data_IF_742306662582
#
_entry.id   IF_742306662582
#
_cell.length_a   1.000
_cell.length_b   1.000
_cell.length_c   1.000
_cell.angle_alpha   90.00
_cell.angle_beta   90.00
_cell.angle_gamma   90.00
#
_symmetry.space_group_name_H-M   'P 1'
#
loop_
_entity.id
_entity.type
_entity.pdbx_description
1 polymer ?
#
# COMPACT_ATOMS: atom_id res chain seq x y z
N UNK A 1 -2.76 -9.96 -16.91
CA UNK A 1 -2.34 -9.51 -15.80
C UNK A 1 -0.81 -9.34 -15.22
N UNK A 2 -0.21 -10.08 -14.60
CA UNK A 2 1.11 -10.55 -14.38
C UNK A 2 2.01 -10.46 -15.47
N UNK A 3 2.14 -10.88 -16.38
CA UNK A 3 2.93 -10.97 -17.82
C UNK A 3 2.59 -9.97 -18.59
N UNK A 4 1.44 -9.16 -18.51
CA UNK A 4 1.51 -7.96 -19.46
C UNK A 4 1.80 -6.72 -19.00
N UNK A 5 1.44 -6.62 -17.19
CA UNK A 5 2.31 -5.18 -17.07
C UNK A 5 3.67 -5.32 -16.87
N UNK A 6 4.48 -6.50 -16.42
CA UNK A 6 5.39 -7.26 -16.51
C UNK A 6 6.31 -6.52 -17.90
N UNK A 7 5.44 -7.03 -19.12
CA UNK A 7 6.27 -6.93 -20.34
C UNK A 7 6.09 -5.73 -21.00
N UNK A 8 5.68 -4.49 -20.71
CA UNK A 8 5.70 -3.23 -20.52
C UNK A 8 6.50 -2.52 -19.96
N UNK A 9 6.88 -2.76 -18.77
CA UNK A 9 7.93 -2.23 -18.00
C UNK A 9 9.04 -2.19 -18.42
N UNK A 10 9.96 -1.51 -18.33
CA UNK A 10 11.40 -1.28 -18.18
C UNK A 10 12.34 -0.60 -17.73
N UNK A 11 13.48 -0.73 -17.42
CA UNK A 11 14.29 -0.07 -16.59
C UNK A 11 15.20 0.87 -17.40
N UNK A 12 15.35 1.99 -17.20
CA UNK A 12 15.62 3.13 -18.29
C UNK A 12 16.57 3.94 -16.77
N UNK A 13 17.84 4.00 -17.42
CA UNK A 13 19.14 4.90 -16.61
C UNK A 13 19.49 6.20 -17.01
N UNK A 14 19.56 7.42 -16.45
CA UNK A 14 19.76 8.68 -17.45
C UNK A 14 20.09 9.40 -16.04
N UNK A 15 20.49 10.92 -16.46
CA UNK A 15 20.19 11.53 -15.72
C UNK A 15 18.80 12.90 -15.90
N UNK A 16 18.49 13.22 -14.14
CA UNK A 16 17.31 14.27 -14.18
C UNK A 16 17.34 15.35 -14.90
N UNK A 17 16.66 16.07 -15.75
CA UNK A 17 16.45 17.70 -16.49
C UNK A 17 15.12 18.31 -16.33
N UNK A 18 14.92 19.53 -15.85
CA UNK A 18 13.58 20.32 -16.18
C UNK A 18 12.36 19.59 -15.24
N UNK A 19 12.77 19.12 -14.07
CA UNK A 19 11.90 18.32 -12.97
C UNK A 19 10.57 19.07 -12.46
N UNK A 20 10.06 19.37 -12.55
CA UNK A 20 8.34 19.75 -11.87
C UNK A 20 7.55 19.21 -11.10
N UNK A 21 7.52 19.36 -9.77
CA UNK A 21 6.59 18.49 -9.08
C UNK A 21 5.61 19.20 -8.73
N UNK A 22 4.49 18.67 -8.75
CA UNK A 22 3.03 19.33 -8.27
C UNK A 22 2.83 17.95 -7.14
N UNK A 23 2.54 18.22 -5.73
CA UNK A 23 1.40 17.29 -4.81
C UNK A 23 0.09 17.80 -4.95
N UNK A 24 -0.67 16.36 -5.56
CA UNK A 24 -1.84 16.69 -5.90
C UNK A 24 -2.70 15.24 -4.83
N UNK A 25 -4.27 15.72 -4.77
CA UNK A 25 -4.85 14.94 -4.47
C UNK A 25 -5.18 13.95 -5.33
N UNK A 26 -5.37 12.67 -5.05
CA UNK A 26 -5.67 11.88 -6.16
C UNK A 26 -6.21 10.50 -5.10
N UNK A 27 -7.25 9.65 -5.56
CA UNK A 27 -7.51 8.38 -5.28
C UNK A 27 -6.96 7.28 -5.76
N UNK A 28 -6.09 7.13 -5.48
CA UNK A 28 -5.04 5.81 -6.01
C UNK A 28 -6.00 4.52 -5.93
N UNK A 29 -7.00 4.35 -4.73
CA UNK A 29 -7.01 3.15 -4.31
C UNK A 29 -8.67 2.89 -5.16
N UNK A 30 -9.59 3.72 -5.30
CA UNK A 30 -11.18 3.45 -5.50
C UNK A 30 -10.80 3.96 -7.09
N UNK A 31 -11.44 3.58 -8.45
CA UNK A 31 -11.55 3.94 -9.56
C UNK A 31 -12.94 4.66 -9.83
N UNK A 32 -13.12 6.08 -10.55
CA UNK A 32 -13.94 7.04 -10.77
C UNK A 32 -15.37 6.30 -10.95
N UNK A 33 -15.38 4.76 -11.70
CA UNK A 33 -17.01 4.41 -11.44
C UNK A 33 -17.30 4.29 -9.77
N UNK A 34 -16.35 3.88 -8.88
CA UNK A 34 -16.81 3.29 -7.37
C UNK A 34 -17.21 4.32 -6.57
N UNK A 35 -16.15 5.74 -7.42
CA UNK A 35 -16.82 7.04 -6.54
C UNK A 35 -18.23 7.39 -7.01
N UNK A 36 -18.79 7.28 -8.26
CA UNK A 36 -19.92 7.79 -8.82
C UNK A 36 -20.65 6.66 -8.19
N UNK A 37 -20.50 5.51 -8.20
CA UNK A 37 -21.30 4.43 -7.58
C UNK A 37 -21.44 4.50 -6.11
N UNK A 38 -20.63 5.09 -5.15
CA UNK A 38 -20.65 5.77 -3.73
C UNK A 38 -21.60 6.90 -3.43
N UNK A 39 -21.74 7.45 -4.91
CA UNK A 39 -21.98 9.02 -4.66
C UNK A 39 -23.59 8.80 -4.39
N UNK A 40 -24.03 7.71 -5.68
CA UNK A 40 -24.96 7.39 -5.98
C UNK A 40 -26.08 6.52 -4.80
N UNK A 41 -25.23 5.44 -4.20
CA UNK A 41 -25.73 4.96 -3.40
C UNK A 41 -25.83 6.10 -1.30
N UNK A 42 -25.03 6.83 -1.68
CA UNK A 42 -25.21 7.83 -0.29
C UNK A 42 -26.63 8.88 -1.13
N UNK A 43 -26.78 9.78 -2.36
CA UNK A 43 -28.12 10.14 -2.48
C UNK A 43 -29.18 8.94 -2.08
N UNK A 44 -29.28 7.76 -2.66
CA UNK A 44 -30.31 6.88 -2.65
C UNK A 44 -30.47 6.40 -1.05
N UNK A 45 -29.59 6.66 -0.24
CA UNK A 45 -29.62 6.55 1.29
C UNK A 45 -30.16 7.92 1.97
N UNK A 46 -29.68 8.70 1.66
CA UNK A 46 -30.12 10.34 2.01
C UNK A 46 -31.93 10.31 1.38
N UNK A 47 -32.45 9.94 0.19
CA UNK A 47 -33.82 9.62 0.12
C UNK A 47 -34.57 8.97 0.66
N UNK A 48 -34.19 7.73 1.05
CA UNK A 48 -34.53 6.35 2.19
C UNK A 48 -34.51 7.33 3.90
N UNK A 49 -33.88 8.38 4.08
CA UNK A 49 -34.06 9.09 5.36
C UNK A 49 -32.90 8.26 6.28
N UNK A 50 -31.86 7.72 5.76
CA UNK A 50 -30.42 7.64 6.15
C UNK A 50 -29.26 8.29 6.14
N UNK A 51 -30.02 9.06 6.68
CA UNK A 51 -28.99 10.55 6.86
C UNK A 51 -27.31 10.37 7.18
N UNK A 52 -27.16 9.24 8.40
CA UNK A 52 -25.90 9.44 8.77
C UNK A 52 -25.12 7.87 8.11
N UNK A 53 -25.80 7.06 7.28
CA UNK A 53 -24.83 6.39 6.26
C UNK A 53 -24.82 6.99 4.94
N UNK A 54 -25.70 8.18 5.06
CA UNK A 54 -25.80 8.47 3.50
C UNK A 54 -23.84 10.12 3.58
N UNK A 55 -24.20 10.41 4.90
CA UNK A 55 -23.07 11.28 5.60
C UNK A 55 -21.38 10.17 5.57
N UNK A 56 -21.78 8.89 6.12
CA UNK A 56 -21.08 7.99 6.16
C UNK A 56 -20.29 7.86 4.78
N UNK A 57 -20.76 7.56 3.65
CA UNK A 57 -20.70 6.75 2.45
C UNK A 57 -20.02 8.53 1.63
N UNK A 58 -20.33 9.75 1.80
CA UNK A 58 -20.17 10.90 1.27
C UNK A 58 -18.52 11.01 1.84
N UNK A 59 -18.08 10.77 2.77
CA UNK A 59 -17.12 10.97 3.66
C UNK A 59 -15.92 9.31 3.47
N UNK A 60 -16.59 8.67 3.20
CA UNK A 60 -15.86 7.67 2.51
C UNK A 60 -15.08 7.74 1.02
N UNK A 61 -16.13 8.81 0.25
CA UNK A 61 -15.38 8.75 -1.00
C UNK A 61 -14.86 10.64 -0.46
N UNK A 62 -14.70 11.35 0.09
CA UNK A 62 -13.50 12.93 0.39
C UNK A 62 -12.55 12.26 1.08
N UNK A 63 -12.73 10.96 1.89
CA UNK A 63 -11.50 10.40 2.12
C UNK A 63 -10.41 9.76 1.85
N UNK A 64 -11.07 8.94 0.61
CA UNK A 64 -10.13 8.39 -0.37
C UNK A 64 -9.12 9.28 -0.92
N UNK A 65 -8.91 10.39 -0.93
CA UNK A 65 -8.28 11.17 -1.75
C UNK A 65 -6.64 10.95 -0.92
N UNK A 66 -5.54 10.50 -1.29
CA UNK A 66 -4.78 10.42 -0.74
C UNK A 66 -3.28 11.73 -1.84
N UNK A 67 -2.65 11.59 -0.99
CA UNK A 67 -1.36 13.13 -1.22
C UNK A 67 -0.24 12.23 -1.71
N UNK A 68 -0.10 12.68 -3.33
CA UNK A 68 1.38 11.83 -4.00
C UNK A 68 1.83 13.21 -4.92
N UNK A 69 3.15 13.19 -5.10
CA UNK A 69 3.70 14.35 -6.37
C UNK A 69 3.28 13.42 -7.32
N UNK A 70 2.82 14.36 -8.49
CA UNK A 70 2.78 14.10 -10.02
C UNK A 70 4.31 14.63 -10.07
N UNK A 71 4.58 14.13 -10.96
CA UNK A 71 6.33 14.82 -11.09
C UNK A 71 6.33 14.78 -12.78
N UNK A 72 6.76 15.38 -13.53
CA UNK A 72 7.28 15.27 -15.02
C UNK A 72 8.86 15.95 -15.14
N UNK A 73 9.81 14.82 -16.03
CA UNK A 73 10.78 15.84 -16.18
C UNK A 73 11.38 14.94 -17.17
N UNK A 74 12.30 15.28 -17.69
CA UNK A 74 13.14 14.77 -18.95
C UNK A 74 14.07 13.55 -18.51
N UNK A 75 14.74 12.50 -18.63
CA UNK A 75 15.50 11.47 -18.58
C UNK A 75 16.27 11.31 -20.06
N UNK A 76 17.46 12.10 -19.79
CA UNK A 76 18.66 12.04 -21.47
C UNK A 76 17.89 12.35 -22.53
N UNK A 77 17.28 13.36 -22.29
CA UNK A 77 15.91 13.77 -23.09
C UNK A 77 14.77 13.24 -23.42
N UNK A 78 13.93 12.46 -22.89
CA UNK A 78 13.14 11.95 -22.89
C UNK A 78 12.21 12.09 -21.68
N UNK A 79 10.71 12.85 -22.53
CA UNK A 79 10.07 13.16 -21.47
C UNK A 79 9.33 12.00 -20.59
N UNK A 80 9.05 11.77 -19.38
CA UNK A 80 9.04 11.00 -17.90
C UNK A 80 7.80 11.97 -17.65
N UNK A 81 6.61 11.02 -17.12
CA UNK A 81 5.78 11.61 -16.27
C UNK A 81 5.09 10.30 -15.22
N UNK A 82 4.54 10.82 -14.03
CA UNK A 82 3.98 9.82 -13.46
C UNK A 82 3.32 10.58 -11.80
N UNK A 83 3.09 9.19 -10.90
CA UNK A 83 2.72 9.43 -9.26
C UNK A 83 3.69 8.43 -8.97
N UNK A 84 4.68 9.86 -7.66
CA UNK A 84 5.30 8.35 -6.92
C UNK A 84 5.29 9.33 -5.69
N UNK A 85 5.28 8.40 -4.50
CA UNK A 85 5.05 9.01 -3.27
C UNK A 85 5.51 10.22 -2.71
N UNK A 86 6.79 10.45 -2.97
CA UNK A 86 7.44 11.59 -2.93
C UNK A 86 8.73 11.28 -3.72
N UNK A 87 8.83 12.69 -4.34
CA UNK A 87 10.64 12.52 -5.65
C UNK A 87 11.42 12.58 -4.23
N UNK A 88 12.51 11.73 -4.14
CA UNK A 88 13.50 11.72 -3.56
C UNK A 88 14.80 12.86 -4.39
N UNK A 89 15.03 13.24 -5.42
CA UNK A 89 16.07 13.34 -6.38
C UNK A 89 15.65 15.03 -6.99
N UNK A 90 16.73 15.41 -7.27
CA UNK A 90 16.93 16.92 -8.21
C UNK A 90 16.89 16.83 -9.79
N UNK A 91 17.00 17.73 -10.20
CA UNK A 91 17.75 17.96 -11.90
C UNK A 91 19.32 18.11 -11.18
N UNK A 92 19.97 16.99 -12.15
CA UNK A 92 20.97 16.75 -12.31
C UNK A 92 21.61 15.34 -11.61
N UNK A 93 20.94 14.58 -10.60
CA UNK A 93 20.66 13.41 -10.10
C UNK A 93 20.49 12.42 -10.89
N UNK A 94 21.46 11.36 -10.92
CA UNK A 94 21.73 10.19 -11.80
C UNK A 94 20.44 9.29 -11.38
N UNK A 95 19.99 8.45 -11.71
CA UNK A 95 19.16 8.12 -11.75
C UNK A 95 18.54 6.19 -12.16
N UNK A 96 18.12 5.50 -11.74
CA UNK A 96 17.43 4.42 -12.48
C UNK A 96 15.81 4.13 -12.30
N UNK A 97 15.26 4.54 -13.30
CA UNK A 97 13.57 4.42 -13.23
C UNK A 97 12.98 3.11 -14.18
N UNK A 98 11.93 2.38 -13.32
CA UNK A 98 11.41 1.66 -14.00
C UNK A 98 9.78 2.34 -14.61
N UNK A 99 9.66 2.16 -15.67
CA UNK A 99 8.98 2.93 -16.81
C UNK A 99 7.93 2.39 -17.99
N UNK A 100 6.66 2.68 -18.28
CA UNK A 100 6.16 2.16 -19.18
C UNK A 100 5.87 3.14 -20.36
N UNK A 101 6.33 2.89 -21.19
CA UNK A 101 6.46 3.30 -22.60
C UNK A 101 4.94 3.64 -23.12
N UNK A 102 4.32 5.15 -22.98
CA UNK A 102 3.04 5.66 -23.90
C UNK A 102 3.36 6.12 -25.08
N UNK A 103 2.20 6.10 -25.52
CA UNK A 103 2.37 6.97 -26.91
C UNK A 103 3.00 8.10 -27.28
N UNK A 104 2.90 8.44 -28.45
CA UNK A 104 4.43 9.50 -28.77
C UNK A 104 5.30 9.54 -28.08
N UNK A 105 5.88 8.42 -27.35
CA UNK A 105 7.71 9.10 -27.07
C UNK A 105 7.76 9.60 -25.70
N UNK A 106 6.09 9.25 -24.90
CA UNK A 106 6.49 9.89 -23.49
C UNK A 106 6.75 8.12 -22.69
N UNK A 107 7.11 8.32 -21.43
CA UNK A 107 7.14 7.74 -20.33
C UNK A 107 6.15 7.73 -19.22
N UNK A 108 5.52 6.75 -19.03
CA UNK A 108 4.75 6.68 -17.24
C UNK A 108 5.50 6.03 -16.27
N UNK A 109 6.36 6.74 -15.64
CA UNK A 109 6.94 6.12 -14.05
C UNK A 109 6.21 5.78 -12.82
N UNK A 110 6.69 4.65 -12.89
CA UNK A 110 6.49 3.63 -11.43
C UNK A 110 7.22 3.68 -10.06
N UNK A 111 8.78 3.84 -10.69
CA UNK A 111 9.72 3.33 -9.50
C UNK A 111 10.67 4.34 -10.25
N UNK A 112 11.05 5.13 -9.35
CA UNK A 112 12.65 6.02 -9.23
C UNK A 112 14.01 5.09 -8.39
N UNK A 113 14.74 4.92 -8.80
CA UNK A 113 15.92 4.65 -7.55
C UNK A 113 17.37 5.74 -8.20
N UNK A 114 17.34 6.27 -6.59
CA UNK A 114 18.49 7.02 -6.88
C UNK A 114 19.80 5.95 -6.09
N UNK A 115 20.82 5.69 -7.41
CA UNK A 115 21.87 4.65 -6.89
C UNK A 115 22.66 4.87 -5.88
N UNK A 116 22.89 6.37 -5.88
CA UNK A 116 24.09 6.72 -4.67
C UNK A 116 23.71 6.46 -3.32
N UNK A 117 22.64 6.68 -3.11
CA UNK A 117 22.53 5.93 -1.63
C UNK A 117 20.95 5.09 -1.60
N UNK A 118 20.62 4.30 -2.86
CA UNK A 118 20.17 3.54 -2.57
C UNK A 118 18.84 4.06 -2.18
N UNK A 119 17.82 5.35 -2.28
CA UNK A 119 16.85 5.87 -1.84
C UNK A 119 15.70 5.35 -3.20
N UNK A 120 14.90 4.65 -3.33
CA UNK A 120 13.58 4.24 -4.07
C UNK A 120 12.17 5.24 -3.38
N UNK A 121 11.65 5.91 -4.83
CA UNK A 121 10.39 6.16 -4.62
C UNK A 121 10.10 5.39 -5.11
N UNK A 122 8.58 4.36 -4.78
CA UNK A 122 7.73 3.69 -5.47
C UNK A 122 6.24 4.24 -5.90
N UNK A 123 5.62 3.87 -6.78
CA UNK A 123 4.28 4.05 -7.14
C UNK A 123 3.16 4.00 -5.69
N UNK A 124 2.13 4.79 -5.46
CA UNK A 124 1.25 5.03 -4.27
C UNK A 124 0.86 3.31 -3.98
N UNK A 125 1.28 2.92 -2.55
CA UNK A 125 0.93 1.62 -2.16
C UNK A 125 1.67 0.26 -3.24
N UNK A 126 2.59 0.67 -3.75
CA UNK A 126 3.13 -0.52 -4.61
C UNK A 126 4.59 -0.60 -3.74
N UNK A 127 4.61 -1.06 -2.45
CA UNK A 127 5.55 -1.04 -1.42
C UNK A 127 6.36 -1.93 -0.78
N UNK A 128 4.98 -3.36 -1.27
CA UNK A 128 5.63 -4.56 -0.90
C UNK A 128 4.85 -5.93 -1.91
N UNK A 129 5.66 -6.41 -2.23
CA UNK A 129 5.18 -8.14 -2.96
C UNK A 129 4.16 -8.77 -1.99
N UNK A 130 3.29 -9.62 -2.60
CA UNK A 130 2.41 -10.61 -2.56
C UNK A 130 2.39 -11.25 -0.78
N UNK A 131 3.50 -11.94 -0.76
CA UNK A 131 3.76 -12.82 0.43
C UNK A 131 4.14 -11.82 1.61
N UNK A 132 5.04 -10.90 1.12
CA UNK A 132 4.98 -9.55 2.26
C UNK A 132 3.78 -9.23 2.99
N UNK A 133 3.05 -8.36 2.19
CA UNK A 133 1.85 -8.09 2.32
C UNK A 133 0.48 -9.20 3.48
N UNK A 134 0.83 -10.32 2.81
CA UNK A 134 0.27 -11.33 3.16
C UNK A 134 0.76 -11.58 4.74
N UNK A 135 1.59 -11.74 4.48
CA UNK A 135 2.48 -12.04 6.40
C UNK A 135 2.06 -11.00 7.57
N UNK A 136 2.43 -9.95 6.46
CA UNK A 136 1.85 -7.80 7.25
C UNK A 136 0.18 -7.97 7.56
N UNK A 137 -0.42 -8.60 7.04
CA UNK A 137 -1.92 -8.55 7.23
C UNK A 137 -2.70 -9.55 8.15
N UNK A 138 -2.05 -11.17 8.09
CA UNK A 138 -2.35 -12.32 9.11
C UNK A 138 -1.55 -11.95 10.18
N UNK A 139 -0.37 -11.13 10.31
CA UNK A 139 0.71 -11.06 11.64
C UNK A 139 -1.02 -9.70 12.39
N UNK A 140 -1.21 -9.24 11.71
CA UNK A 140 -1.60 -7.86 12.24
C UNK A 140 -3.31 -8.47 12.84
N UNK A 141 -3.91 -9.74 11.84
CA UNK A 141 -5.07 -10.37 12.40
C UNK A 141 -5.37 -10.96 13.38
N UNK A 142 -3.74 -11.85 13.72
CA UNK A 142 -3.46 -12.37 14.66
C UNK A 142 -3.56 -11.90 16.05
N UNK A 143 -2.79 -10.91 15.37
CA UNK A 143 -2.71 -9.54 16.70
C UNK A 143 -4.11 -9.28 17.60
N UNK A 144 -4.90 -8.55 17.03
CA UNK A 144 -5.71 -8.24 16.90
C UNK A 144 -6.97 -9.02 17.78
N UNK A 145 -7.05 -10.13 16.80
CA UNK A 145 -7.62 -11.21 17.46
C UNK A 145 -7.64 -11.77 19.06
N UNK A 146 -5.62 -11.78 19.12
CA UNK A 146 -5.47 -12.45 20.73
C UNK A 146 -5.73 -11.42 21.40
N UNK A 147 -5.54 -10.63 21.50
CA UNK A 147 -6.08 -9.22 21.91
C UNK A 147 -7.40 -9.10 22.12
N UNK A 148 -8.24 -8.95 21.17
CA UNK A 148 -9.84 -8.78 21.89
C UNK A 148 -10.59 -10.51 22.33
N UNK A 149 -9.76 -11.70 21.94
CA UNK A 149 -9.88 -12.94 22.84
C UNK A 149 -9.41 -12.90 24.22
N UNK A 150 -8.82 -12.66 24.19
CA UNK A 150 -8.05 -12.48 25.91
C UNK A 150 -8.46 -11.55 26.71
N UNK A 151 -8.80 -10.42 25.85
CA UNK A 151 -9.98 -9.36 27.03
C UNK A 151 -10.90 -10.20 27.07
N UNK A 152 -12.02 -10.69 26.10
CA UNK A 152 -13.44 -11.34 26.19
C UNK A 152 -13.44 -12.39 26.96
N UNK A 153 -12.32 -13.05 27.12
CA UNK A 153 -12.21 -14.19 27.97
C UNK A 153 -11.88 -14.19 29.41
N UNK A 154 -10.70 -13.07 29.73
CA UNK A 154 -10.90 -12.49 31.43
C UNK A 154 -12.24 -12.09 31.69
N UNK A 155 -12.67 -11.47 30.86
CA UNK A 155 -14.15 -10.90 31.43
C UNK A 155 -15.25 -11.93 31.77
N UNK A 156 -15.17 -12.84 30.75
CA UNK A 156 -16.34 -13.43 30.68
C UNK A 156 -15.61 -14.86 32.00
N UNK A 157 -14.79 -15.24 32.34
CA UNK A 157 -14.51 -15.91 33.18
C UNK A 157 -14.75 -15.65 34.75
N UNK A 158 -14.34 -14.21 34.48
CA UNK A 158 -14.45 -13.50 35.60
C UNK A 158 -15.75 -12.97 36.08
N UNK A 159 -16.82 -13.75 35.17
CA UNK A 159 -17.97 -13.25 35.82
C UNK A 159 -18.96 -14.27 36.00
N UNK A 160 -18.39 -15.83 35.80
CA UNK A 160 -18.93 -16.87 35.84
C UNK A 160 -18.80 -17.93 37.19
N UNK A 161 -17.84 -17.24 37.94
CA UNK A 161 -17.57 -17.79 39.38
C UNK A 161 -16.31 -18.93 38.81
N UNK A 162 -16.78 -19.77 39.93
CA UNK A 162 -15.31 -21.51 40.14
C UNK A 162 -16.37 -22.29 39.66
N UNK A 163 -17.46 -22.11 39.79
CA UNK A 163 -18.39 -23.65 39.52
C UNK A 163 -18.64 -24.01 38.01
N UNK A 164 -18.78 -22.88 37.29
CA UNK A 164 -19.19 -22.95 35.55
C UNK A 164 -17.99 -23.14 34.87
N UNK A 165 -16.53 -23.61 35.25
CA UNK A 165 -15.24 -23.18 34.43
C UNK A 165 -15.30 -23.87 33.05
N UNK A 166 -15.77 -25.32 33.69
CA UNK A 166 -15.65 -26.24 32.24
C UNK A 166 -16.71 -25.97 30.88
N UNK A 167 -17.66 -25.11 31.26
CA UNK A 167 -19.07 -24.90 30.23
C UNK A 167 -18.38 -23.75 29.94
N UNK A 168 -17.86 -22.79 30.75
CA UNK A 168 -17.36 -21.27 30.39
C UNK A 168 -16.17 -21.38 29.32
N UNK A 169 -15.44 -22.39 29.49
CA UNK A 169 -14.29 -22.32 28.55
C UNK A 169 -14.48 -23.15 27.11
N UNK A 170 -15.90 -24.11 27.06
CA UNK A 170 -15.89 -25.07 25.84
C UNK A 170 -17.01 -24.09 25.07
N UNK A 171 -17.84 -22.82 25.87
CA UNK A 171 -17.72 -21.81 25.31
C UNK A 171 -17.39 -21.00 24.79
N UNK A 172 -16.25 -20.56 25.62
CA UNK A 172 -15.46 -19.45 25.28
C UNK A 172 -14.09 -20.23 23.80
N UNK A 173 -13.82 -21.57 23.76
CA UNK A 173 -13.46 -22.50 22.54
C UNK A 173 -13.81 -22.21 21.45
N UNK A 174 -15.48 -22.73 21.60
CA UNK A 174 -16.31 -22.99 20.33
C UNK A 174 -16.22 -21.28 19.86
N UNK A 175 -16.92 -19.97 20.83
CA UNK A 175 -16.53 -18.71 20.27
C UNK A 175 -15.19 -18.07 19.83
N UNK A 176 -14.07 -18.43 20.44
CA UNK A 176 -12.54 -18.25 20.13
C UNK A 176 -12.45 -19.39 18.36
N UNK A 177 -12.95 -20.35 18.16
CA UNK A 177 -12.70 -20.50 16.74
C UNK A 177 -13.76 -20.05 15.51
N UNK A 178 -14.83 -19.60 15.99
CA UNK A 178 -16.08 -19.11 15.39
C UNK A 178 -15.50 -17.85 15.22
N UNK A 179 -14.92 -17.07 15.94
CA UNK A 179 -14.46 -15.71 15.49
C UNK A 179 -13.40 -15.32 14.81
N UNK A 180 -12.16 -16.62 14.81
CA UNK A 180 -10.78 -16.44 14.27
C UNK A 180 -11.29 -16.85 13.05
N UNK A 181 -12.09 -17.83 12.39
CA UNK A 181 -12.88 -17.95 10.84
C UNK A 181 -13.56 -16.70 10.56
N UNK A 182 -14.21 -15.85 11.27
CA UNK A 182 -14.83 -14.58 10.92
C UNK A 182 -13.86 -13.55 10.94
N UNK A 183 -12.71 -13.42 11.59
CA UNK A 183 -12.13 -12.31 11.48
C UNK A 183 -10.66 -12.39 10.29
N UNK A 184 -10.42 -13.99 9.74
CA UNK A 184 -9.89 -14.52 9.05
C UNK A 184 -10.46 -14.45 7.49
N UNK A 185 -11.93 -14.60 7.26
CA UNK A 185 -12.64 -13.90 6.14
C UNK A 185 -12.46 -12.76 5.75
N UNK A 186 -12.71 -11.59 6.89
CA UNK A 186 -12.55 -10.03 6.60
C UNK A 186 -10.94 -9.95 6.55
N UNK A 187 -10.15 -9.97 7.28
CA UNK A 187 -8.59 -9.68 6.81
C UNK A 187 -8.45 -10.55 5.06
N UNK A 188 -8.95 -11.77 5.04
CA UNK A 188 -8.83 -12.16 3.52
C UNK A 188 -9.64 -11.11 2.56
N UNK A 189 -10.66 -10.44 2.28
CA UNK A 189 -11.47 -9.55 1.74
C UNK A 189 -10.41 -8.50 1.65
N UNK A 190 -9.66 -7.87 2.58
CA UNK A 190 -9.24 -7.14 2.76
C UNK A 190 -8.13 -7.03 2.00
N UNK A 191 -7.23 -8.16 2.23
CA UNK A 191 -5.92 -8.38 1.33
C UNK A 191 -6.20 -8.85 -0.20
N UNK A 192 -7.24 -9.09 -0.48
CA UNK A 192 -7.71 -9.30 -1.68
C UNK A 192 -7.90 -7.82 -2.49
N UNK A 193 -8.54 -6.53 -1.85
CA UNK A 193 -8.37 -5.57 -2.27
C UNK A 193 -7.08 -5.16 -2.59
N UNK A 194 -6.34 -5.04 -1.75
CA UNK A 194 -4.44 -4.15 -1.81
C UNK A 194 -3.74 -5.24 -2.55
N UNK A 195 -4.10 -6.45 -2.50
CA UNK A 195 -2.52 -7.57 -3.66
C UNK A 195 -2.51 -6.76 -5.09
N UNK A 196 -3.17 -6.09 -5.38
CA UNK A 196 -3.15 -5.44 -6.62
C UNK A 196 -2.22 -4.84 -6.79
N UNK A 197 -1.91 -3.59 -5.49
CA UNK A 197 -0.54 -3.22 -5.75
C UNK A 197 0.48 -4.01 -5.85
N UNK A 198 0.67 -5.03 -4.92
CA UNK A 198 1.70 -6.13 -4.99
C UNK A 198 2.56 -6.80 -6.29
N UNK A 199 1.11 -6.81 -7.03
CA UNK A 199 1.30 -7.17 -8.33
C UNK A 199 2.34 -6.14 -9.18
N UNK A 200 2.05 -5.43 -8.85
CA UNK A 200 2.63 -3.73 -9.67
C UNK A 200 3.98 -3.51 -8.71
N UNK A 201 4.26 -3.60 -7.57
CA UNK A 201 5.44 -4.00 -6.74
C UNK A 201 6.33 -4.81 -7.16
N UNK A 202 5.69 -6.26 -7.48
CA UNK A 202 6.46 -7.26 -7.69
C UNK A 202 7.14 -6.94 -8.97
N UNK A 203 6.49 -6.43 -10.03
CA UNK A 203 6.95 -5.89 -11.77
C UNK A 203 8.04 -4.97 -11.17
N UNK A 204 8.08 -4.11 -10.51
CA UNK A 204 8.84 -3.21 -10.45
C UNK A 204 10.06 -3.61 -9.92
N UNK A 205 9.93 -4.15 -9.21
CA UNK A 205 11.29 -5.34 -8.69
C UNK A 205 11.97 -6.17 -9.19
N UNK A 206 11.31 -6.82 -10.03
CA UNK A 206 11.60 -7.50 -11.10
C UNK A 206 12.57 -7.10 -12.00
N UNK A 207 12.27 -5.89 -12.65
CA UNK A 207 12.13 -4.78 -13.93
C UNK A 207 13.94 -4.53 -12.91
N UNK A 208 13.99 -4.14 -11.71
CA UNK A 208 15.35 -4.12 -11.10
C UNK A 208 15.82 -5.05 -10.97
N UNK A 209 15.59 -6.52 -11.00
CA UNK A 209 16.36 -7.30 -10.94
C UNK A 209 16.67 -7.83 -9.15
N UNK A 210 15.93 -7.64 -8.79
CA UNK A 210 15.83 -7.92 -7.28
C UNK A 210 15.14 -9.39 -7.19
N UNK A 211 15.93 -10.28 -6.48
CA UNK A 211 15.35 -11.54 -6.23
C UNK A 211 14.46 -11.08 -5.30
N UNK A 212 13.58 -12.78 -4.98
CA UNK A 212 12.40 -12.71 -4.51
C UNK A 212 11.29 -11.61 -4.15
N UNK A 213 10.85 -11.11 -5.31
CA UNK A 213 10.15 -10.12 -5.27
C UNK A 213 9.00 -9.91 -4.20
N UNK A 214 8.41 -11.29 -4.73
CA UNK A 214 6.94 -11.62 -3.99
C UNK A 214 7.02 -11.60 -1.98
N UNK A 215 8.35 -11.58 -2.01
CA UNK A 215 8.52 -11.66 -0.58
C UNK A 215 9.37 -10.43 0.34
N UNK A 216 9.52 -9.30 -1.06
CA UNK A 216 10.59 -7.83 -0.41
C UNK A 216 9.53 -6.85 -0.37
N UNK A 217 9.95 -6.48 1.25
CA UNK A 217 9.37 -5.18 1.72
C UNK A 217 9.78 -4.15 2.09
N UNK A 218 9.41 -2.92 1.14
CA UNK A 218 10.29 -1.91 1.32
C UNK A 218 10.19 -0.77 2.27
N UNK A 219 9.11 -1.11 3.26
CA UNK A 219 8.58 -0.78 4.37
C UNK A 219 9.66 -0.85 5.52
N UNK A 220 9.68 -2.45 5.72
CA UNK A 220 10.49 -3.53 6.35
C UNK A 220 12.22 -3.02 6.41
N UNK A 221 12.48 -2.89 5.11
CA UNK A 221 13.85 -2.97 4.98
C UNK A 221 14.33 -1.27 4.92
N UNK A 222 13.66 -0.13 5.08
CA UNK A 222 13.56 1.15 5.45
C UNK A 222 14.08 1.51 7.16
N UNK A 223 13.24 0.45 7.69
CA UNK A 223 12.90 0.63 8.88
C UNK A 223 14.70 1.42 9.72
N UNK A 224 14.72 2.46 10.45
CA UNK A 224 15.98 2.69 10.89
C UNK A 224 17.49 2.87 9.95
N UNK A 225 17.00 3.07 8.69
CA UNK A 225 17.86 3.83 7.48
C UNK A 225 17.29 5.11 7.22
N UNK A 226 18.78 5.73 7.75
CA UNK A 226 18.10 7.58 6.67
C UNK A 226 19.12 7.54 6.24
N UNK A 227 18.55 8.27 4.41
CA UNK A 227 19.55 8.67 3.43
C UNK A 227 20.15 9.56 4.12
N UNK A 228 21.31 9.81 2.85
CA UNK A 228 22.70 10.57 3.15
C UNK A 228 22.20 11.88 2.74
N UNK A 229 21.47 11.99 1.73
CA UNK A 229 20.61 13.41 1.33
C UNK A 229 19.19 13.34 1.88
N UNK A 230 19.03 13.84 2.92
CA UNK A 230 17.78 14.35 3.65
C UNK A 230 16.82 15.47 2.75
N UNK A 231 16.13 15.34 2.18
CA UNK A 231 14.98 16.25 1.70
C UNK A 231 14.91 16.29 3.32
N UNK A 232 15.29 17.43 3.84
CA UNK A 232 15.01 17.75 5.46
C UNK A 232 13.79 17.54 6.66
N UNK A 233 13.16 16.95 5.99
CA UNK A 233 11.58 16.91 7.26
C UNK A 233 11.02 15.77 6.55
N UNK A 234 11.31 14.41 6.29
CA UNK A 234 10.60 13.90 5.89
C UNK A 234 10.57 12.16 6.56
N UNK A 235 9.72 11.36 7.23
CA UNK A 235 10.26 9.82 7.84
C UNK A 235 8.65 9.53 7.48
N UNK A 236 8.34 8.63 6.52
CA UNK A 236 7.82 7.69 5.81
C UNK A 236 7.42 7.53 4.59
N UNK A 237 7.54 8.62 3.60
CA UNK A 237 7.68 7.69 2.09
C UNK A 237 8.99 8.14 1.68
N UNK A 238 9.87 7.38 1.75
CA UNK A 238 11.06 7.20 1.02
C UNK A 238 11.33 5.92 1.57
N UNK A 239 11.41 5.09 0.71
CA UNK A 239 12.23 3.69 0.58
C UNK A 239 13.48 3.49 0.47
N UNK A 240 14.53 2.39 0.93
CA UNK A 240 15.38 1.93 0.82
C UNK A 240 15.51 0.76 0.52
N UNK A 241 16.24 -0.08 -0.04
CA UNK A 241 16.15 -1.57 -0.51
C UNK A 241 17.66 -2.40 0.13
N UNK A 242 17.34 -3.19 0.98
CA UNK A 242 18.29 -3.77 1.80
C UNK A 242 17.66 -5.31 1.48
N UNK A 243 18.72 -6.23 0.74
CA UNK A 243 18.45 -7.96 0.73
C UNK A 243 18.41 -8.55 2.29
N UNK A 244 18.65 -8.06 3.04
CA UNK A 244 19.19 -8.54 4.19
C UNK A 244 17.92 -8.18 5.36
N UNK A 245 17.21 -7.36 4.86
CA UNK A 245 16.23 -6.72 5.88
C UNK A 245 15.12 -6.57 5.18
N UNK A 246 15.02 -6.40 3.80
CA UNK A 246 13.55 -6.91 3.42
C UNK A 246 12.59 -7.43 3.15
N UNK A 247 12.87 -8.84 3.79
CA UNK A 247 11.90 -10.30 3.81
C UNK A 247 11.85 -10.57 5.06
#
# INVERSE_FOLDING_TARGET
MNKEISSRMELLRGTIANLRIRRRQQDFVMSEAQHEHMEATAAGAALLGMGASAIGLLNLSANSEEEADWVEFDLDGTQVEGWLWKMPVFNGDEVEIVAERRPRGRYFVYSLRRPEDGVVAVYPHATAGRSAQYRSIMKMMLWCFFVIYFIFSAIFLYNNGKDGWSDALNFIAILGFCGLLMFWGLFYISYRKLIRFSYLAEAIFSCYGWANEKSIDLIKSSKGVKPTRIAAEYGLHYFIYDPERAR
#
